data_IF_491760009188
#
_entry.id   IF_491760009188
#
_cell.length_a   1.000
_cell.length_b   1.000
_cell.length_c   1.000
_cell.angle_alpha   90.00
_cell.angle_beta   90.00
_cell.angle_gamma   90.00
#
_symmetry.space_group_name_H-M   'P 1'
#
loop_
_entity.id
_entity.type
_entity.pdbx_description
1 polymer ?
#
# COMPACT_ATOMS: atom_id res chain seq x y z
N UNK A 1 -12.23 9.16 10.72
CA UNK A 1 -10.83 9.52 10.00
C UNK A 1 -10.66 7.98 10.16
N UNK A 2 -10.43 7.00 9.24
CA UNK A 2 -9.90 5.61 9.01
C UNK A 2 -8.19 5.74 8.71
N UNK A 3 -7.41 4.87 10.10
CA UNK A 3 -6.52 4.64 10.33
C UNK A 3 -6.28 3.71 9.95
N UNK A 4 -4.45 3.76 8.97
CA UNK A 4 -3.67 2.91 8.01
C UNK A 4 -2.77 2.77 9.01
N UNK A 5 -2.92 1.02 9.93
CA UNK A 5 -2.16 0.18 10.72
C UNK A 5 -1.40 -0.64 9.68
N UNK A 6 -0.52 -1.33 10.55
CA UNK A 6 0.11 -2.88 9.99
C UNK A 6 -1.01 -3.77 10.64
N UNK A 7 -1.05 -4.88 9.14
CA UNK A 7 -2.51 -5.49 9.12
C UNK A 7 -3.78 -4.87 8.57
N UNK A 8 -3.95 -3.54 8.37
CA UNK A 8 -5.44 -2.81 8.22
C UNK A 8 -5.85 -3.99 6.90
N UNK A 9 -7.21 -3.99 6.98
CA UNK A 9 -7.51 -4.36 5.46
C UNK A 9 -8.17 -3.37 4.86
N UNK A 10 -7.52 -3.58 3.14
CA UNK A 10 -7.99 -2.20 2.03
C UNK A 10 -8.32 -2.75 1.54
N UNK A 11 -9.10 -1.86 0.60
CA UNK A 11 -10.08 -2.37 -0.71
C UNK A 11 -8.97 -1.48 -1.57
N UNK A 12 -8.34 -1.81 -2.81
CA UNK A 12 -7.64 -0.78 -3.36
C UNK A 12 -8.41 -0.98 -5.35
N UNK A 13 -7.87 -0.68 -6.25
CA UNK A 13 -8.49 -0.81 -7.42
C UNK A 13 -7.12 -1.82 -8.11
N UNK A 14 -7.56 -2.74 -8.69
CA UNK A 14 -6.54 -3.74 -9.46
C UNK A 14 -5.89 -3.27 -10.48
N UNK A 15 -5.94 -2.28 -11.52
CA UNK A 15 -5.67 -1.78 -12.25
C UNK A 15 -4.29 -0.78 -12.11
N UNK A 16 -4.31 -0.58 -10.49
CA UNK A 16 -3.64 1.12 -10.00
C UNK A 16 -2.04 -0.38 -9.19
N UNK A 17 -2.82 -1.38 -8.83
CA UNK A 17 -1.83 -2.32 -8.41
C UNK A 17 -0.03 -2.38 -9.35
N UNK A 18 0.50 -2.40 -8.74
CA UNK A 18 2.25 -2.99 -8.80
C UNK A 18 2.67 -4.02 -7.95
N UNK A 19 3.42 -5.58 -9.20
CA UNK A 19 3.62 -5.13 -10.36
C UNK A 19 2.10 -5.65 -11.28
N UNK A 20 1.78 -4.94 -12.13
CA UNK A 20 0.90 -5.06 -13.37
C UNK A 20 0.55 -6.22 -13.95
N UNK A 21 2.08 -7.16 -14.08
CA UNK A 21 2.37 -8.40 -14.71
C UNK A 21 1.28 -9.20 -14.01
N UNK A 22 1.32 -9.45 -12.70
CA UNK A 22 0.91 -10.58 -12.23
C UNK A 22 -0.88 -10.30 -12.30
N UNK A 23 -1.29 -9.24 -12.00
CA UNK A 23 -2.76 -8.64 -12.20
C UNK A 23 -3.11 -9.30 -13.54
N UNK A 24 -2.71 -8.56 -14.36
CA UNK A 24 -2.98 -8.98 -16.25
C UNK A 24 -2.73 -10.52 -16.30
N UNK A 25 -2.02 -11.23 -15.49
CA UNK A 25 -1.80 -12.87 -15.53
C UNK A 25 -3.48 -13.47 -15.10
N UNK A 26 -3.61 -13.22 -14.03
CA UNK A 26 -4.48 -12.78 -12.99
C UNK A 26 -6.06 -13.20 -13.98
N UNK A 27 -6.06 -11.67 -14.23
CA UNK A 27 -7.29 -11.53 -14.63
C UNK A 27 -7.14 -10.66 -15.65
N UNK A 28 -6.98 -11.71 -16.78
CA UNK A 28 -6.94 -10.72 -18.48
C UNK A 28 -8.13 -9.70 -19.12
N UNK A 29 -9.53 -9.96 -17.99
CA UNK A 29 -10.27 -9.41 -18.62
C UNK A 29 -11.01 -8.23 -17.23
N UNK A 30 -10.35 -7.49 -16.81
CA UNK A 30 -10.15 -6.86 -15.70
C UNK A 30 -11.27 -5.65 -16.25
N UNK A 31 -11.92 -5.80 -15.56
CA UNK A 31 -13.57 -4.66 -15.37
C UNK A 31 -12.42 -3.59 -14.81
N UNK A 32 -13.26 -2.38 -15.64
CA UNK A 32 -12.53 -0.88 -15.02
C UNK A 32 -12.77 -0.55 -13.65
N UNK A 33 -13.73 -1.28 -12.78
CA UNK A 33 -13.96 -1.00 -11.74
C UNK A 33 -13.81 -2.10 -10.84
N UNK A 34 -13.03 -3.00 -10.87
CA UNK A 34 -12.46 -4.09 -10.59
C UNK A 34 -11.96 -3.35 -9.10
N UNK A 35 -11.79 -4.13 -8.35
CA UNK A 35 -11.26 -3.47 -7.11
C UNK A 35 -10.60 -5.52 -6.32
N UNK A 36 -9.64 -5.38 -5.58
CA UNK A 36 -9.04 -6.39 -4.86
C UNK A 36 -9.70 -5.77 -3.39
N UNK A 37 -10.14 -6.30 -2.72
CA UNK A 37 -10.69 -6.30 -1.17
C UNK A 37 -9.92 -7.61 -0.54
N UNK A 38 -9.99 -7.13 0.95
CA UNK A 38 -9.55 -8.13 1.92
C UNK A 38 -8.15 -8.19 2.09
N UNK A 39 -7.03 -6.90 1.34
CA UNK A 39 -5.65 -6.42 1.33
C UNK A 39 -5.23 -6.38 2.58
N UNK A 40 -4.71 -6.83 2.97
CA UNK A 40 -3.68 -6.75 4.12
C UNK A 40 -2.23 -5.61 4.07
N UNK A 41 -2.48 -4.81 4.59
CA UNK A 41 -1.26 -4.02 4.57
C UNK A 41 0.04 -4.47 5.76
N UNK A 42 1.04 -4.45 4.47
CA UNK A 42 2.49 -4.85 5.20
C UNK A 42 2.91 -3.70 5.63
N UNK A 43 3.43 -2.81 4.78
CA UNK A 43 4.52 -1.46 4.87
C UNK A 43 3.72 0.02 4.03
N UNK A 44 4.27 0.68 4.19
CA UNK A 44 3.73 2.14 3.70
C UNK A 44 5.42 2.68 3.14
N UNK A 45 5.50 3.12 2.10
CA UNK A 45 6.92 3.33 1.33
C UNK A 45 6.71 4.77 0.95
N UNK A 46 7.27 5.64 0.83
CA UNK A 46 7.30 6.77 -0.09
C UNK A 46 8.16 6.20 -0.97
N UNK A 47 7.44 6.61 -2.30
CA UNK A 47 8.54 6.41 -3.91
C UNK A 47 8.40 7.68 -4.29
N UNK A 48 9.72 7.60 -4.95
CA UNK A 48 9.76 8.68 -6.22
C UNK A 48 8.98 8.12 -7.60
N UNK A 49 7.76 8.32 -7.83
CA UNK A 49 7.52 8.84 -9.18
C UNK A 49 7.10 9.31 -9.92
N UNK A 50 7.58 9.68 -10.84
CA UNK A 50 7.92 10.61 -11.80
C UNK A 50 8.22 12.61 -11.18
N UNK A 51 9.06 12.20 -10.83
CA UNK A 51 10.00 13.61 -9.64
C UNK A 51 9.00 14.06 -8.57
N UNK A 52 7.87 13.07 -8.22
CA UNK A 52 7.29 13.69 -6.91
C UNK A 52 6.97 12.54 -5.94
N UNK A 53 7.29 12.94 -5.04
CA UNK A 53 6.67 11.75 -3.78
C UNK A 53 5.91 11.80 -3.60
N UNK A 54 5.51 9.81 -3.86
CA UNK A 54 4.13 9.43 -3.90
C UNK A 54 3.69 8.37 -2.64
N UNK A 55 3.54 8.63 -1.74
CA UNK A 55 3.23 7.60 -0.29
C UNK A 55 1.90 6.34 -0.92
N UNK A 56 3.15 5.07 -1.12
CA UNK A 56 2.87 3.70 -1.56
C UNK A 56 2.17 2.77 -0.39
N UNK A 57 1.60 2.25 -0.40
CA UNK A 57 0.97 1.13 0.41
C UNK A 57 1.81 -0.29 -0.28
N UNK A 58 2.15 -1.14 0.64
CA UNK A 58 2.79 -2.63 0.03
C UNK A 58 1.85 -2.80 1.29
N UNK A 59 1.03 -4.37 0.21
CA UNK A 59 -0.27 -4.87 0.78
C UNK A 59 0.26 -6.45 -0.24
N UNK A 60 -0.60 -7.77 1.19
CA UNK A 60 -0.46 -8.70 0.34
C UNK A 60 -2.46 -9.33 0.01
N UNK A 61 -2.63 -10.01 -0.96
CA UNK A 61 -3.95 -9.75 -1.35
C UNK A 61 -3.65 -11.35 -1.08
N UNK A 62 -5.14 -12.41 -0.81
CA UNK A 62 -5.06 -13.54 -0.37
C UNK A 62 -5.15 -14.14 -2.14
N UNK A 63 -5.36 -13.80 -2.84
CA UNK A 63 -5.42 -13.57 -4.44
C UNK A 63 -4.16 -14.04 -4.62
N UNK A 64 -3.17 -13.28 -4.02
CA UNK A 64 -1.80 -13.50 -4.45
C UNK A 64 -0.99 -13.74 -2.97
N UNK A 65 -1.11 -14.53 -2.60
CA UNK A 65 -0.20 -15.25 -1.43
C UNK A 65 1.26 -15.03 -0.89
N UNK A 66 1.48 -15.17 -2.42
CA UNK A 66 3.38 -15.38 -2.47
C UNK A 66 3.97 -14.15 -3.10
N UNK A 67 3.28 -13.03 -3.29
CA UNK A 67 3.35 -11.54 -4.03
C UNK A 67 3.30 -10.10 -3.60
N UNK A 68 4.42 -9.57 -3.00
CA UNK A 68 3.89 -7.80 -2.31
C UNK A 68 3.69 -7.28 -3.36
N UNK A 69 2.27 -6.95 -3.50
CA UNK A 69 1.67 -5.59 -4.24
C UNK A 69 1.96 -4.67 -3.93
N UNK A 70 1.79 -3.63 -4.55
CA UNK A 70 1.70 -2.02 -4.09
C UNK A 70 1.39 -0.97 -4.61
N UNK A 71 0.37 -0.59 -4.59
CA UNK A 71 -0.14 0.88 -4.78
C UNK A 71 -0.64 2.10 -4.30
N UNK A 72 -0.60 3.22 -4.85
CA UNK A 72 -0.74 4.25 -4.14
C UNK A 72 -1.63 4.60 -3.21
N UNK A 73 -1.63 5.22 -2.14
CA UNK A 73 -3.01 5.07 -1.49
C UNK A 73 -3.77 6.15 -1.62
N UNK A 74 -3.89 7.30 -2.62
CA UNK A 74 -4.86 7.62 -3.02
C UNK A 74 -6.24 6.46 -3.98
N UNK A 75 -5.38 5.45 -4.08
CA UNK A 75 -6.54 4.68 -4.80
C UNK A 75 -7.10 3.58 -3.82
N UNK A 76 -6.11 3.26 -2.68
CA UNK A 76 -6.50 2.86 -1.03
C UNK A 76 -7.65 3.31 -0.42
N UNK A 77 -8.29 2.05 -0.39
CA UNK A 77 -10.05 2.80 0.92
C UNK A 77 -9.62 1.56 1.98
N UNK A 78 -9.88 2.33 2.71
CA UNK A 78 -9.77 1.49 4.37
C UNK A 78 -10.63 0.75 4.54
N UNK A 79 -10.91 -0.39 4.62
CA UNK A 79 -12.28 -1.07 5.02
C UNK A 79 -12.47 -1.52 6.37
N UNK A 80 -11.27 -2.08 6.90
CA UNK A 80 -10.87 -2.54 8.11
C UNK A 80 -9.60 -1.97 9.16
N UNK A 81 -9.98 -1.23 10.26
CA UNK A 81 -8.84 -0.65 10.96
C UNK A 81 -7.59 -2.08 11.44
N UNK A 82 -6.41 -1.60 11.25
CA UNK A 82 -5.58 -3.06 12.15
C UNK A 82 -5.32 -1.87 13.27
N UNK A 83 -4.76 -2.91 14.33
CA UNK A 83 -4.48 -2.48 15.74
C UNK A 83 -3.45 -1.00 15.95
N UNK A 84 -3.81 -0.15 16.58
CA UNK A 84 -3.17 1.07 16.89
C UNK A 84 -1.73 1.11 17.18
N UNK A 85 -1.10 -0.19 17.57
CA UNK A 85 -0.14 -0.15 18.10
C UNK A 85 1.29 -0.27 16.66
N UNK A 86 1.04 -0.23 15.50
CA UNK A 86 1.97 -0.63 14.60
C UNK A 86 1.70 0.83 14.08
N UNK A 87 1.88 1.95 14.38
CA UNK A 87 1.76 3.41 13.12
C UNK A 87 2.90 3.41 12.56
N UNK A 88 3.37 3.83 11.16
CA UNK A 88 4.24 4.02 10.55
C UNK A 88 5.19 5.55 11.06
N UNK A 89 5.21 5.57 12.28
CA UNK A 89 5.85 6.82 13.28
C UNK A 89 7.14 6.65 12.05
N UNK A 90 6.99 8.07 11.48
CA UNK A 90 7.91 8.66 10.63
C UNK A 90 8.53 9.37 12.09
N UNK A 91 9.65 8.63 12.83
CA UNK A 91 10.15 9.29 13.84
C UNK A 91 11.59 9.13 13.10
N UNK A 92 11.72 10.43 12.68
CA UNK A 92 12.91 11.69 12.77
C UNK A 92 14.14 11.33 12.73
N UNK A 93 14.72 11.23 11.41
CA UNK A 93 16.07 11.56 11.27
C UNK A 93 16.29 12.35 12.29
N UNK A 94 16.82 12.30 13.07
CA UNK A 94 17.86 13.24 14.09
C UNK A 94 18.58 13.77 13.43
N UNK A 95 18.33 15.33 12.86
CA UNK A 95 19.33 15.94 12.32
C UNK A 95 20.83 15.65 13.25
N UNK A 96 21.76 14.87 12.55
CA UNK A 96 22.91 14.65 13.44
C UNK A 96 23.96 15.83 12.88
N UNK A 97 23.32 16.72 13.61
CA UNK A 97 24.07 18.45 13.55
C UNK A 97 24.53 18.94 15.07
N UNK A 98 25.83 18.09 15.66
CA UNK A 98 26.61 19.24 15.73
C UNK A 98 28.40 18.44 16.08
N UNK A 99 28.82 18.31 15.57
CA UNK A 99 30.01 19.14 15.74
C UNK A 99 30.53 19.35 17.10
N UNK A 100 31.77 18.64 16.96
CA UNK A 100 32.75 19.71 17.99
C UNK A 100 34.06 18.26 17.56
#
# INVERSE_FOLDING_TARGET
KLFLGRHAKISVMARFVHPSAHIRTKFPNLDKNQRLDNCAVLRQEEKFVSRKRQLCIVFSSPDFPDEELNADLRYCKVTQEGPRDLFFSLHTLLPCRMME
#
